data_IF_983540766446
#
_entry.id   IF_983540766446
#
_cell.length_a   1.000
_cell.length_b   1.000
_cell.length_c   1.000
_cell.angle_alpha   90.00
_cell.angle_beta   90.00
_cell.angle_gamma   90.00
#
_symmetry.space_group_name_H-M   'P 1'
#
loop_
_entity.id
_entity.type
_entity.pdbx_description
1 polymer ?
#
# COMPACT_ATOMS: atom_id res chain seq x y z
N UNK A 1 -10.52 10.41 7.60
CA UNK A 1 -9.36 10.09 6.79
C UNK A 1 -8.92 10.33 5.55
N UNK A 2 -7.29 10.09 5.86
CA UNK A 2 -6.16 10.73 5.25
C UNK A 2 -5.58 9.98 4.20
N UNK A 3 -4.99 10.27 3.51
CA UNK A 3 -3.98 9.75 2.29
C UNK A 3 -2.89 9.49 2.89
N UNK A 4 -2.09 8.09 2.76
CA UNK A 4 -1.12 7.58 2.31
C UNK A 4 -0.13 8.14 1.77
N UNK A 5 0.78 9.44 2.00
CA UNK A 5 1.93 9.71 0.96
C UNK A 5 2.99 9.43 2.33
N UNK A 6 3.95 8.72 1.20
CA UNK A 6 5.49 8.04 1.95
C UNK A 6 6.80 8.70 0.98
N UNK A 7 7.25 9.39 1.13
CA UNK A 7 8.08 9.89 -0.11
C UNK A 7 9.41 9.70 0.49
N UNK A 8 10.31 9.32 -0.59
CA UNK A 8 11.95 9.67 -0.41
C UNK A 8 12.12 8.14 -0.06
N UNK A 9 11.56 7.23 -0.89
CA UNK A 9 12.05 6.00 0.14
C UNK A 9 11.24 4.39 -0.85
N UNK A 10 12.03 3.52 -1.19
CA UNK A 10 11.75 2.78 -2.40
C UNK A 10 10.89 1.65 -1.63
N UNK A 11 9.19 1.93 -1.86
CA UNK A 11 8.41 0.91 -2.17
C UNK A 11 9.16 -0.27 -3.11
N UNK A 12 8.61 -1.81 -2.55
CA UNK A 12 8.36 -2.89 -3.61
C UNK A 12 6.85 -3.71 -3.08
N UNK A 13 6.75 -4.82 -4.49
CA UNK A 13 5.88 -5.78 -4.27
C UNK A 13 6.09 -6.93 -3.44
N UNK A 14 5.54 -6.68 -1.97
CA UNK A 14 7.06 -7.72 -1.08
C UNK A 14 5.44 -9.25 -1.45
N UNK A 15 4.36 -9.26 -1.54
CA UNK A 15 3.55 -10.15 -1.64
C UNK A 15 2.26 -10.26 -2.34
N UNK A 16 2.18 -11.43 -3.12
CA UNK A 16 0.69 -11.32 -3.99
C UNK A 16 -0.10 -12.70 -3.41
N UNK A 17 -0.97 -12.92 -3.23
CA UNK A 17 -1.70 -13.93 -2.67
C UNK A 17 -3.20 -14.02 -3.63
N UNK A 18 -2.55 -14.67 -4.67
CA UNK A 18 -3.91 -14.47 -5.65
C UNK A 18 -5.49 -15.54 -4.94
N UNK A 19 -4.96 -16.08 -4.31
CA UNK A 19 -6.32 -17.25 -3.92
C UNK A 19 -6.92 -16.30 -2.53
N UNK A 20 -6.27 -15.49 -1.62
CA UNK A 20 -6.95 -14.73 -0.74
C UNK A 20 -7.13 -13.26 -1.61
N UNK A 21 -6.87 -13.14 -2.52
CA UNK A 21 -6.57 -11.74 -3.24
C UNK A 21 -6.03 -10.65 -2.27
N UNK A 22 -5.14 -10.84 -2.12
CA UNK A 22 -4.25 -9.61 -1.19
C UNK A 22 -2.91 -9.02 -1.98
N UNK A 23 -2.48 -8.04 -1.85
CA UNK A 23 -1.61 -7.30 -2.10
C UNK A 23 -1.08 -6.59 -1.06
N UNK A 24 0.86 -6.58 -0.71
CA UNK A 24 1.17 -6.24 0.24
C UNK A 24 2.03 -5.09 -0.34
N UNK A 25 2.30 -3.94 -0.05
CA UNK A 25 3.57 -3.30 -0.34
C UNK A 25 4.82 -2.96 1.07
N UNK A 26 5.82 -3.23 0.71
CA UNK A 26 6.88 -2.84 1.94
C UNK A 26 7.89 -1.86 1.17
N UNK A 27 8.47 -0.53 2.23
CA UNK A 27 9.53 0.09 1.94
C UNK A 27 9.96 -0.51 3.73
N UNK A 28 11.60 -1.13 2.79
CA UNK A 28 12.29 -1.59 4.23
C UNK A 28 13.09 0.08 5.11
N UNK A 29 13.87 -0.21 6.04
CA UNK A 29 14.51 0.93 6.45
C UNK A 29 16.43 0.77 6.06
N UNK A 30 15.95 1.05 4.70
CA UNK A 30 17.37 1.47 4.20
C UNK A 30 18.30 2.63 4.19
N UNK A 31 19.43 2.31 4.59
CA UNK A 31 20.86 3.05 4.68
C UNK A 31 20.74 4.29 3.43
N UNK A 32 20.31 3.39 2.59
CA UNK A 32 20.48 4.50 0.83
C UNK A 32 19.51 5.72 1.10
N UNK A 33 17.92 5.12 1.93
CA UNK A 33 16.97 6.13 1.39
C UNK A 33 17.35 7.07 2.77
N UNK A 34 17.64 6.61 3.83
CA UNK A 34 18.07 7.53 4.73
C UNK A 34 16.49 7.17 5.91
N UNK A 35 15.96 6.21 5.48
CA UNK A 35 15.02 5.67 6.83
C UNK A 35 15.05 4.73 7.88
N UNK A 36 14.78 4.68 9.08
CA UNK A 36 14.80 3.99 10.09
C UNK A 36 13.98 3.31 10.11
N UNK A 37 12.41 3.34 9.57
CA UNK A 37 11.26 2.62 9.69
C UNK A 37 11.13 1.69 8.23
N UNK A 38 10.38 0.81 8.78
CA UNK A 38 10.10 -0.04 7.72
C UNK A 38 7.97 0.45 7.61
N UNK A 39 7.66 0.49 6.32
CA UNK A 39 6.36 0.91 6.00
C UNK A 39 5.90 -0.15 5.31
N UNK A 40 4.68 -0.83 6.00
CA UNK A 40 4.27 -2.08 5.20
C UNK A 40 2.61 -1.30 5.00
N UNK A 41 2.00 -1.55 3.61
CA UNK A 41 0.88 -1.31 2.94
C UNK A 41 0.01 -3.04 2.84
N UNK A 42 -1.01 -3.03 3.29
CA UNK A 42 -1.86 -4.36 2.64
C UNK A 42 -3.24 -3.71 2.27
N UNK A 43 -3.35 -4.24 0.67
CA UNK A 43 -5.07 -4.29 0.26
C UNK A 43 -5.26 -5.74 0.52
N UNK A 44 -6.50 -5.72 0.61
CA UNK A 44 -7.26 -6.92 0.56
C UNK A 44 -8.62 -7.02 -0.41
N UNK A 45 -8.70 -8.26 -0.63
CA UNK A 45 -10.38 -8.12 -1.78
C UNK A 45 -9.97 -7.64 -3.60
N UNK A 46 -8.31 -8.07 -3.77
CA UNK A 46 -8.07 -7.39 -4.71
C UNK A 46 -8.55 -8.07 -6.25
N UNK A 47 -8.98 -6.89 -7.26
CA UNK A 47 -9.61 -7.69 -8.25
C UNK A 47 -9.03 -7.09 -9.80
N UNK A 48 -8.46 -5.87 -9.41
CA UNK A 48 -7.55 -5.70 -10.59
C UNK A 48 -6.46 -4.50 -9.94
N UNK A 49 -5.34 -5.13 -10.52
CA UNK A 49 -4.07 -4.05 -10.30
C UNK A 49 -3.17 -3.73 -11.23
N UNK A 50 -2.77 -2.65 -11.30
CA UNK A 50 -1.58 -2.35 -12.46
C UNK A 50 -0.72 -1.86 -12.26
N UNK A 51 0.78 -2.32 -11.52
CA UNK A 51 1.32 -2.26 -10.49
C UNK A 51 3.12 -2.03 -11.06
N UNK A 52 3.90 -0.75 -10.69
CA UNK A 52 5.24 -0.88 -11.33
C UNK A 52 6.29 -1.96 -10.32
N UNK A 53 6.64 -2.48 -10.95
CA UNK A 53 7.89 -3.04 -10.67
C UNK A 53 8.41 -3.01 -9.28
N UNK A 54 8.85 -1.54 -9.53
CA UNK A 54 9.51 -0.82 -8.11
C UNK A 54 8.78 0.64 -8.27
N UNK A 55 8.24 1.26 -6.95
CA UNK A 55 8.54 2.86 -7.26
C UNK A 55 9.20 3.49 -6.03
N UNK A 56 9.94 4.06 -6.62
CA UNK A 56 11.95 4.82 -6.26
C UNK A 56 11.55 5.79 -5.36
N UNK A 57 10.26 6.90 -5.59
CA UNK A 57 10.53 8.16 -5.05
C UNK A 57 9.07 8.11 -3.70
N UNK A 58 8.49 6.99 -3.62
CA UNK A 58 7.56 6.49 -2.95
C UNK A 58 6.51 6.24 -3.52
N UNK A 59 5.32 5.83 -2.29
CA UNK A 59 3.84 5.81 -2.56
C UNK A 59 3.18 6.89 -2.52
N UNK A 60 2.15 6.86 -3.04
CA UNK A 60 0.56 7.67 -2.81
C UNK A 60 0.01 7.33 -2.59
N UNK A 61 -0.36 6.35 -1.50
CA UNK A 61 -1.89 5.76 -1.86
C UNK A 61 -3.26 6.77 -1.21
N UNK A 62 -3.92 6.95 -2.03
CA UNK A 62 -5.45 7.34 -2.14
C UNK A 62 -6.24 7.42 -3.30
N UNK A 63 -7.66 7.10 -3.18
CA UNK A 63 -8.65 7.10 -3.73
C UNK A 63 -8.38 8.07 -4.85
N UNK A 64 -8.52 7.57 -6.09
CA UNK A 64 -8.42 7.86 -7.16
C UNK A 64 -9.72 8.94 -7.34
N UNK A 65 -9.45 10.31 -8.25
CA UNK A 65 -10.51 11.20 -8.42
C UNK A 65 -11.16 10.82 -8.89
N UNK A 66 -12.61 11.24 -9.48
CA UNK A 66 -13.74 11.18 -10.59
C UNK A 66 -12.98 11.04 -11.62
N UNK A 67 -11.93 11.91 -11.66
CA UNK A 67 -11.24 12.42 -13.32
C UNK A 67 -10.18 10.97 -13.54
N UNK A 68 -9.40 10.71 -12.96
CA UNK A 68 -8.67 9.77 -12.92
C UNK A 68 -9.48 8.24 -12.99
N UNK A 69 -10.56 8.44 -12.14
CA UNK A 69 -11.11 6.90 -12.38
C UNK A 69 -11.78 7.05 -13.84
N UNK A 70 -12.55 7.67 -14.36
CA UNK A 70 -13.10 7.48 -15.75
C UNK A 70 -12.32 7.13 -16.51
N UNK A 71 -10.57 7.86 -16.51
CA UNK A 71 -10.10 6.95 -17.48
C UNK A 71 -9.55 5.49 -17.44
N UNK A 72 -9.69 5.35 -15.65
CA UNK A 72 -9.37 4.04 -16.11
C UNK A 72 -10.39 3.30 -16.25
N UNK A 73 -11.46 3.75 -15.76
CA UNK A 73 -12.74 2.95 -16.25
C UNK A 73 -12.94 2.70 -18.11
N UNK A 74 -12.78 3.48 -18.76
CA UNK A 74 -12.88 3.24 -19.62
C UNK A 74 -11.82 2.35 -20.50
N UNK A 75 -10.58 2.79 -20.10
CA UNK A 75 -9.20 1.65 -20.59
C UNK A 75 -9.03 0.67 -19.97
N UNK A 76 -9.91 0.15 -18.59
CA UNK A 76 -9.57 -1.03 -18.31
C UNK A 76 -11.43 -1.68 -18.12
N UNK A 77 -12.25 -1.14 -18.23
CA UNK A 77 -14.00 -1.54 -18.84
C UNK A 77 -13.99 -2.03 -17.24
N UNK A 78 -13.70 -1.09 -16.09
CA UNK A 78 -14.10 -1.11 -14.91
C UNK A 78 -15.65 -0.91 -14.60
N UNK A 79 -16.43 -1.18 -13.57
CA UNK A 79 -17.71 -0.94 -13.23
C UNK A 79 -17.81 0.22 -12.36
N UNK A 80 -19.21 1.31 -12.75
CA UNK A 80 -19.23 2.27 -12.42
C UNK A 80 -19.10 2.09 -10.40
N UNK A 81 -19.09 1.17 -9.86
CA UNK A 81 -19.43 0.37 -8.35
C UNK A 81 -17.89 0.76 -7.90
N UNK A 82 -16.85 0.46 -9.01
CA UNK A 82 -15.05 0.27 -8.69
C UNK A 82 -14.82 1.53 -7.79
N UNK A 83 -15.54 2.75 -8.49
CA UNK A 83 -15.26 4.21 -8.21
C UNK A 83 -14.56 4.29 -6.79
N UNK A 84 -15.16 3.30 -5.70
CA UNK A 84 -15.07 3.40 -3.91
C UNK A 84 -13.99 3.10 -3.70
N UNK A 85 -13.94 2.11 -4.47
CA UNK A 85 -12.72 0.74 -4.48
C UNK A 85 -11.65 1.22 -5.63
N UNK A 86 -11.12 1.78 -6.35
CA UNK A 86 -9.93 2.20 -6.69
C UNK A 86 -9.24 3.27 -6.21
N UNK A 87 -7.86 2.53 -5.81
CA UNK A 87 -6.84 3.17 -4.90
C UNK A 87 -5.84 3.56 -6.02
N UNK A 88 -5.12 4.78 -6.40
CA UNK A 88 -3.95 5.31 -7.08
C UNK A 88 -2.48 4.81 -5.65
N UNK A 89 -1.60 4.36 -6.77
CA UNK A 89 -0.33 4.16 -5.68
C UNK A 89 1.15 5.39 -5.71
N UNK A 90 0.42 6.57 -7.16
CA UNK A 90 1.59 7.50 -7.21
C UNK A 90 0.50 8.46 -7.73
N UNK A 91 1.40 10.01 -7.15
CA UNK A 91 0.72 11.06 -7.67
C UNK A 91 0.00 11.36 -8.85
N UNK A 92 1.22 10.70 -10.18
CA UNK A 92 0.41 11.34 -11.31
C UNK A 92 0.83 10.10 -12.69
N UNK A 93 0.53 8.78 -11.98
CA UNK A 93 0.84 7.54 -12.76
C UNK A 93 -0.42 6.85 -12.79
N UNK A 94 0.05 5.89 -13.97
CA UNK A 94 -0.93 4.73 -14.06
C UNK A 94 -1.56 3.86 -13.21
N UNK A 95 -0.26 3.78 -11.73
CA UNK A 95 -0.53 2.28 -11.06
C UNK A 95 -1.26 2.76 -10.16
N UNK A 96 -2.27 1.50 -10.09
CA UNK A 96 -3.88 1.66 -9.66
C UNK A 96 -4.06 0.25 -8.63
N UNK A 97 -5.27 -0.25 -8.21
CA UNK A 97 -5.41 -1.28 -7.28
C UNK A 97 -6.78 -1.16 -6.82
N UNK A 98 -8.09 -1.59 -7.78
CA UNK A 98 -8.97 -2.49 -7.12
C UNK A 98 -9.13 -3.53 -6.16
N UNK A 99 -9.88 -3.06 -5.53
CA UNK A 99 -9.81 -3.34 -4.02
C UNK A 99 -10.53 -2.82 -2.72
N UNK A 100 -10.32 -3.82 -1.70
CA UNK A 100 -10.38 -3.29 -0.27
C UNK A 100 -10.28 -2.10 0.27
N UNK A 101 -10.60 -1.53 1.28
CA UNK A 101 -9.54 0.11 1.79
C UNK A 101 -8.30 -0.28 2.37
N UNK A 102 -6.93 0.39 1.95
CA UNK A 102 -6.04 -0.03 2.05
C UNK A 102 -5.67 0.19 3.80
N UNK A 103 -4.78 -0.55 3.96
CA UNK A 103 -4.56 -0.54 5.57
C UNK A 103 -3.07 -0.18 5.52
N UNK A 104 -2.12 0.29 6.39
CA UNK A 104 -0.87 0.50 6.61
C UNK A 104 -0.39 0.63 7.85
N UNK A 105 0.97 0.23 8.07
CA UNK A 105 1.54 -0.10 9.49
C UNK A 105 2.59 0.72 9.53
N UNK A 106 3.34 1.27 10.26
CA UNK A 106 5.03 1.33 10.11
C UNK A 106 5.48 1.27 11.47
N UNK A 107 6.57 1.11 11.83
CA UNK A 107 7.37 0.82 12.60
C UNK A 107 8.82 1.20 12.60
N UNK A 108 9.92 1.46 13.19
CA UNK A 108 11.36 1.32 13.68
C UNK A 108 11.57 0.11 13.37
N UNK A 109 12.48 0.09 12.38
CA UNK A 109 13.08 -1.39 12.03
C UNK A 109 13.98 -1.85 13.34
N UNK A 110 14.98 -1.22 14.11
CA UNK A 110 15.24 -1.65 15.15
C UNK A 110 14.73 -2.12 16.55
N UNK A 111 13.35 -2.06 16.60
CA UNK A 111 13.17 -2.23 17.67
C UNK A 111 11.67 -3.40 16.98
N UNK A 112 11.20 -3.81 15.91
CA UNK A 112 11.08 -4.55 15.60
C UNK A 112 11.60 -6.46 16.24
N UNK A 113 12.43 -6.69 16.70
CA UNK A 113 13.00 -7.65 16.77
C UNK A 113 13.50 -8.28 16.24
N UNK A 114 12.93 -10.17 16.43
CA UNK A 114 12.55 -10.71 15.03
C UNK A 114 11.57 -10.98 14.02
N UNK A 115 10.58 -9.81 14.27
CA UNK A 115 9.82 -9.68 13.48
C UNK A 115 9.93 -9.52 11.53
N UNK A 116 9.76 -10.28 10.81
CA UNK A 116 10.14 -10.10 9.36
C UNK A 116 9.08 -9.09 8.78
N UNK A 117 8.02 -9.20 8.90
CA UNK A 117 6.70 -8.15 9.12
C UNK A 117 5.65 -8.04 9.45
N UNK A 118 5.39 -6.42 9.58
CA UNK A 118 4.11 -5.86 10.46
C UNK A 118 2.81 -6.32 10.22
N UNK A 119 2.28 -6.73 9.04
CA UNK A 119 1.28 -7.75 8.67
C UNK A 119 1.70 -9.16 9.15
N UNK A 120 1.44 -9.59 10.20
CA UNK A 120 1.64 -11.12 10.43
C UNK A 120 0.09 -11.57 11.81
N UNK A 121 -0.37 -11.98 10.81
CA UNK A 121 -1.88 -12.63 11.10
C UNK A 121 -1.48 -13.78 12.35
N UNK A 122 -0.57 -14.27 12.53
CA UNK A 122 -0.16 -15.39 13.62
C UNK A 122 0.68 -14.62 15.16
N UNK A 123 0.72 -13.37 14.96
CA UNK A 123 1.01 -12.49 15.86
C UNK A 123 0.07 -11.07 16.18
N UNK A 124 -0.19 -11.10 17.99
CA UNK A 124 -0.91 -9.67 18.20
C UNK A 124 -1.09 -8.59 17.57
N UNK A 125 -1.73 -7.46 17.19
CA UNK A 125 -1.81 -6.42 16.80
C UNK A 125 -2.64 -5.13 17.53
N UNK A 126 -2.45 -4.77 18.38
CA UNK A 126 -1.10 -3.55 18.30
C UNK A 126 0.22 -4.64 18.65
N UNK A 127 1.26 -4.24 18.22
CA UNK A 127 2.38 -4.66 19.03
C UNK A 127 3.20 -3.94 20.31
N UNK A 128 3.87 -4.28 21.17
CA UNK A 128 4.52 -4.18 22.13
C UNK A 128 5.25 -2.95 21.67
N UNK A 129 6.01 -2.90 20.88
CA UNK A 129 6.88 -1.91 20.29
C UNK A 129 5.98 -0.71 20.04
N UNK A 130 6.46 0.98 19.59
CA UNK A 130 6.24 1.69 19.45
C UNK A 130 5.84 1.55 18.00
N UNK A 131 4.22 1.88 17.19
CA UNK A 131 3.92 1.69 16.20
C UNK A 131 3.12 2.60 15.58
N UNK A 132 3.04 2.80 13.92
CA UNK A 132 1.64 3.64 13.56
C UNK A 132 1.02 2.79 12.83
N UNK A 133 -0.15 3.62 12.26
CA UNK A 133 -1.09 2.32 11.91
C UNK A 133 -2.20 3.42 11.32
N UNK A 134 -2.38 3.10 10.00
CA UNK A 134 -4.12 3.73 9.73
C UNK A 134 -4.97 2.79 8.88
N UNK A 135 -5.81 3.59 8.01
CA UNK A 135 -6.21 2.94 6.70
C UNK A 135 -6.71 4.43 5.87
N UNK A 136 -6.32 4.08 4.96
CA UNK A 136 -6.62 5.20 3.55
C UNK A 136 -8.29 5.30 3.24
N UNK A 137 -8.82 6.64 3.14
CA UNK A 137 -9.97 6.51 2.63
C UNK A 137 -10.53 7.88 2.81
#
# INVERSE_FOLDING_TARGET
>A
MADLVREGRLFRVVGFNPSHRQLHLASEALAIDRTTTRVEVYIGHVELMLLKPFYRDGVHVRRASPEEFAVLRERHRLEAADAEYTWMLEPDGDSFVVGGRPSWREAEYEVMGDREALYDASLPWPPEFPARWGTVG
#
